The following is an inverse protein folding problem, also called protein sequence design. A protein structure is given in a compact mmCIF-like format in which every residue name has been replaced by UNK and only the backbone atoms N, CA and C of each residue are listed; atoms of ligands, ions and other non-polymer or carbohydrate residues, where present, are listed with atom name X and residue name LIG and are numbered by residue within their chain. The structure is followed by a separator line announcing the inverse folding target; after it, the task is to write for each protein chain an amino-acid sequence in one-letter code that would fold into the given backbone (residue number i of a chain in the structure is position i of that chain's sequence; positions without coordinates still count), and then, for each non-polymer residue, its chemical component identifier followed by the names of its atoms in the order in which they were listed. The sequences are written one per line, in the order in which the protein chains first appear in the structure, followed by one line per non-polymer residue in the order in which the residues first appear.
data_IF_934461114473
#
_entry.id   IF_934461114473
#
_cell.length_a   1.000
_cell.length_b   1.000
_cell.length_c   1.000
_cell.angle_alpha   90.00
_cell.angle_beta   90.00
_cell.angle_gamma   90.00
#
_symmetry.space_group_name_H-M   'P 1'
#
loop_
_entity.id
_entity.type
_entity.pdbx_description
1 polymer ?
#
# COMPACT_ATOMS: atom_id res chain seq x y z
N UNK A 1 -2.28 -29.33 -19.59
CA UNK A 1 -2.71 -28.41 -20.11
C UNK A 1 -3.93 -27.97 -20.11
N UNK A 2 -4.95 -27.20 -19.88
CA UNK A 2 -6.10 -27.09 -19.79
C UNK A 2 -6.25 -26.38 -21.31
N UNK A 3 -6.98 -26.76 -22.05
CA UNK A 3 -7.38 -26.81 -23.20
C UNK A 3 -8.59 -24.83 -23.02
N UNK A 4 -8.24 -24.30 -23.11
CA UNK A 4 -8.45 -22.69 -22.65
C UNK A 4 -9.66 -22.79 -23.81
N UNK A 5 -10.97 -22.83 -23.79
CA UNK A 5 -12.18 -22.42 -25.12
C UNK A 5 -12.26 -21.06 -25.07
N UNK A 6 -11.31 -20.57 -26.16
CA UNK A 6 -11.30 -18.97 -26.54
C UNK A 6 -12.07 -18.10 -26.43
N UNK A 7 -13.28 -18.43 -25.96
CA UNK A 7 -14.28 -17.53 -26.33
C UNK A 7 -15.48 -17.63 -24.83
N UNK A 8 -14.77 -17.85 -23.75
CA UNK A 8 -15.65 -17.75 -22.55
C UNK A 8 -14.86 -16.39 -21.48
N UNK A 9 -15.92 -15.56 -22.19
CA UNK A 9 -15.50 -14.18 -20.51
C UNK A 9 -14.53 -15.42 -19.23
N UNK A 10 -15.04 -16.11 -18.42
CA UNK A 10 -14.65 -16.86 -17.13
C UNK A 10 -13.42 -17.15 -17.12
N UNK A 11 -13.01 -17.82 -18.83
CA UNK A 11 -11.43 -18.05 -18.94
C UNK A 11 -10.36 -17.14 -19.24
N UNK A 12 -10.47 -15.85 -19.53
CA UNK A 12 -9.91 -14.55 -19.25
C UNK A 12 -9.66 -14.36 -18.18
N UNK A 13 -11.06 -14.32 -17.35
CA UNK A 13 -11.40 -13.61 -15.83
C UNK A 13 -9.79 -14.45 -14.83
N UNK A 14 -9.90 -15.86 -15.19
CA UNK A 14 -9.01 -17.16 -15.03
C UNK A 14 -7.48 -16.30 -15.04
N UNK A 15 -7.26 -16.31 -16.45
CA UNK A 15 -5.97 -16.17 -16.70
C UNK A 15 -5.46 -15.03 -16.00
N UNK A 16 -6.31 -13.82 -16.31
CA UNK A 16 -6.29 -12.43 -15.29
C UNK A 16 -5.58 -12.61 -14.14
N UNK A 17 -6.35 -13.52 -13.38
CA UNK A 17 -6.21 -13.94 -12.00
C UNK A 17 -4.63 -14.83 -11.98
N UNK A 18 -4.46 -15.40 -12.83
CA UNK A 18 -3.26 -16.39 -12.51
C UNK A 18 -2.17 -15.45 -12.80
N UNK A 19 -2.32 -14.14 -13.98
CA UNK A 19 -0.93 -14.04 -13.62
C UNK A 19 -0.80 -12.53 -12.63
N UNK A 20 -1.80 -12.52 -12.60
CA UNK A 20 -1.81 -11.84 -11.09
C UNK A 20 -0.95 -12.48 -10.30
N UNK A 21 -1.47 -13.56 -9.80
CA UNK A 21 0.00 -14.30 -8.97
C UNK A 21 1.26 -14.33 -9.06
N UNK A 22 1.62 -14.36 -10.44
CA UNK A 22 2.90 -14.44 -11.07
C UNK A 22 3.36 -12.61 -10.82
N UNK A 23 2.87 -11.97 -10.79
CA UNK A 23 2.83 -10.35 -11.05
C UNK A 23 3.05 -10.45 -12.37
N UNK A 24 2.68 -10.94 -13.42
CA UNK A 24 2.38 -10.49 -14.45
C UNK A 24 1.25 -9.66 -14.81
N UNK A 25 1.77 -8.30 -14.43
CA UNK A 25 0.67 -7.37 -14.82
C UNK A 25 0.03 -6.96 -16.15
N UNK A 26 1.31 -6.27 -17.25
CA UNK A 26 0.82 -6.66 -18.38
C UNK A 26 -0.45 -7.95 -19.14
N UNK A 27 0.15 -9.26 -19.05
CA UNK A 27 -0.62 -10.26 -19.90
C UNK A 27 -1.89 -10.18 -18.80
N UNK A 28 -1.89 -9.71 -17.36
CA UNK A 28 -3.23 -9.66 -16.81
C UNK A 28 -4.11 -8.79 -17.41
N UNK A 29 -3.42 -7.95 -17.38
CA UNK A 29 -4.25 -6.10 -18.59
C UNK A 29 -4.83 -6.94 -19.64
N UNK A 30 -3.96 -7.44 -20.57
CA UNK A 30 -4.21 -8.19 -21.77
C UNK A 30 -5.31 -9.21 -21.87
N UNK A 31 -5.55 -10.15 -20.85
CA UNK A 31 -6.42 -10.78 -20.23
C UNK A 31 -7.79 -10.28 -19.91
N UNK A 32 -7.79 -9.28 -19.12
CA UNK A 32 -8.77 -8.56 -18.44
C UNK A 32 -9.38 -7.62 -19.91
N UNK A 33 -8.92 -7.22 -20.64
CA UNK A 33 -9.37 -6.80 -22.12
C UNK A 33 -10.27 -7.35 -22.77
N UNK A 34 -9.43 -8.92 -22.64
CA UNK A 34 -10.27 -10.04 -23.96
C UNK A 34 -11.24 -10.23 -23.05
N UNK A 35 -11.54 -10.25 -21.88
CA UNK A 35 -12.63 -10.46 -20.99
C UNK A 35 -13.67 -9.36 -21.44
N UNK A 36 -13.28 -8.22 -21.16
CA UNK A 36 -14.06 -6.88 -21.52
C UNK A 36 -14.56 -6.66 -23.12
N UNK A 37 -13.75 -7.26 -23.77
CA UNK A 37 -14.29 -7.33 -25.42
C UNK A 37 -15.35 -8.59 -25.54
N UNK A 38 -15.32 -9.50 -24.78
CA UNK A 38 -16.66 -10.40 -25.11
C UNK A 38 -17.49 -9.80 -24.48
N UNK A 39 -17.76 -9.29 -23.18
CA UNK A 39 -18.50 -9.27 -22.76
C UNK A 39 -18.59 -7.38 -21.61
N UNK A 40 -18.72 -6.13 -22.09
CA UNK A 40 -18.19 -5.23 -21.88
C UNK A 40 -18.79 -5.13 -20.61
N UNK A 41 -20.40 -5.45 -20.10
CA UNK A 41 -20.79 -5.38 -18.65
C UNK A 41 -20.23 -5.81 -17.53
N UNK A 42 -18.98 -6.60 -17.88
CA UNK A 42 -18.21 -7.43 -16.68
C UNK A 42 -17.84 -6.85 -15.58
N UNK A 43 -18.21 -6.62 -15.07
CA UNK A 43 -17.88 -5.66 -14.07
C UNK A 43 -16.25 -6.27 -13.13
N UNK A 44 -16.31 -7.37 -12.83
CA UNK A 44 -14.98 -8.28 -12.74
C UNK A 44 -13.94 -8.44 -13.60
N UNK A 45 -13.93 -8.20 -14.71
CA UNK A 45 -13.16 -8.04 -16.35
C UNK A 45 -12.34 -6.10 -15.96
N UNK A 46 -13.46 -5.48 -15.57
CA UNK A 46 -12.99 -3.85 -15.07
C UNK A 46 -12.17 -4.11 -13.80
N UNK A 47 -12.67 -4.41 -12.99
CA UNK A 47 -11.62 -4.58 -11.84
C UNK A 47 -10.48 -5.28 -11.92
N UNK A 48 -10.03 -6.20 -12.92
CA UNK A 48 -9.18 -6.86 -12.99
C UNK A 48 -8.31 -5.71 -13.39
N UNK A 49 -8.61 -5.44 -15.20
CA UNK A 49 -7.91 -4.37 -15.58
C UNK A 49 -7.35 -3.50 -14.70
N UNK A 50 -8.09 -2.26 -13.63
CA UNK A 50 -8.11 -1.58 -12.82
C UNK A 50 -6.69 -2.18 -12.08
N UNK A 51 -6.96 -3.11 -11.38
CA UNK A 51 -5.76 -3.86 -11.03
C UNK A 51 -4.95 -3.92 -11.02
N UNK A 52 -4.71 -4.63 -12.51
CA UNK A 52 -3.38 -4.64 -13.85
C UNK A 52 -2.74 -3.38 -13.71
N UNK A 53 -3.60 -2.49 -13.84
CA UNK A 53 -2.70 -1.23 -14.10
C UNK A 53 -2.42 -0.51 -12.78
N UNK A 54 -3.20 -0.44 -11.97
CA UNK A 54 -2.43 -0.55 -10.46
C UNK A 54 -1.27 -1.05 -10.22
N UNK A 55 -1.14 -2.41 -10.60
CA UNK A 55 0.65 -2.76 -10.27
C UNK A 55 1.35 -2.51 -11.73
N UNK A 56 1.10 -1.58 -12.88
CA UNK A 56 1.67 -1.17 -13.69
C UNK A 56 2.33 0.48 -13.54
N UNK A 57 1.71 0.85 -11.88
CA UNK A 57 2.00 2.05 -11.63
C UNK A 57 1.32 3.12 -12.20
N UNK A 58 -0.14 2.37 -13.07
CA UNK A 58 -0.78 3.92 -13.93
C UNK A 58 -2.41 4.26 -13.61
N UNK A 59 -1.93 5.15 -12.65
CA UNK A 59 -3.37 5.44 -11.58
C UNK A 59 -4.11 6.20 -12.34
N UNK A 60 -4.26 6.79 -12.90
CA UNK A 60 -5.46 7.35 -14.46
C UNK A 60 -6.22 6.29 -14.72
N UNK A 61 -5.63 4.82 -15.31
CA UNK A 61 -6.12 3.94 -15.76
C UNK A 61 -7.24 2.91 -14.87
N UNK A 62 -6.28 3.14 -13.69
CA UNK A 62 -6.61 2.15 -12.33
C UNK A 62 -8.19 2.88 -12.09
N UNK A 63 -8.02 3.87 -11.84
CA UNK A 63 -9.52 4.62 -11.29
C UNK A 63 -10.19 4.57 -12.17
N UNK A 64 -10.18 4.96 -14.03
CA UNK A 64 -11.26 4.63 -14.43
C UNK A 64 -11.70 3.67 -14.59
N UNK A 65 -10.95 2.13 -14.69
CA UNK A 65 -11.50 0.77 -14.92
C UNK A 65 -12.34 0.41 -13.72
N UNK A 66 -11.17 1.06 -12.23
CA UNK A 66 -12.05 1.07 -11.14
C UNK A 66 -13.80 1.37 -11.06
N UNK A 67 -13.92 2.70 -11.61
CA UNK A 67 -15.16 3.31 -11.48
C UNK A 67 -16.02 2.67 -12.06
N UNK A 68 -15.63 2.20 -13.45
CA UNK A 68 -16.43 1.62 -14.46
C UNK A 68 -16.91 0.17 -13.92
N UNK A 69 -16.41 -0.97 -13.17
CA UNK A 69 -16.49 -1.76 -12.31
C UNK A 69 -17.72 -1.61 -10.94
N UNK A 70 -17.50 -0.15 -10.79
CA UNK A 70 -18.12 0.34 -9.39
C UNK A 70 -19.82 0.67 -9.75
N UNK A 71 -19.94 1.09 -10.79
CA UNK A 71 -20.83 1.55 -11.54
C UNK A 71 -21.65 0.36 -12.03
N UNK A 72 -21.04 -0.90 -12.94
CA UNK A 72 -21.46 -2.38 -12.76
C UNK A 72 -22.19 -3.41 -11.98
N UNK A 73 -21.13 -2.64 -10.30
CA UNK A 73 -21.49 -3.44 -9.12
C UNK A 73 -21.39 -2.40 -8.54
N UNK A 74 -22.23 -1.61 -7.78
CA UNK A 74 -22.44 -0.89 -6.58
C UNK A 74 -21.78 -1.24 -5.21
N UNK A 75 -21.79 -2.43 -4.96
CA UNK A 75 -21.43 -2.98 -3.81
C UNK A 75 -20.16 -4.02 -4.17
N UNK A 76 -19.03 -3.13 -5.02
CA UNK A 76 -17.93 -3.59 -5.16
C UNK A 76 -16.63 -3.45 -4.42
N UNK A 77 -16.94 -3.99 -2.78
CA UNK A 77 -16.20 -2.59 -1.78
C UNK A 77 -15.18 -3.27 -2.11
N UNK A 78 -14.09 -4.14 -2.74
CA UNK A 78 -12.24 -4.68 -3.11
C UNK A 78 -12.33 -3.23 -4.49
N UNK A 79 -12.89 -3.59 -5.12
CA UNK A 79 -12.88 -2.02 -6.60
C UNK A 79 -12.82 -0.82 -5.82
N UNK A 80 -13.64 -0.50 -4.57
CA UNK A 80 -13.48 0.77 -3.63
C UNK A 80 -12.75 1.03 -3.21
N UNK A 81 -11.85 0.01 -2.46
CA UNK A 81 -10.82 -0.15 -1.57
C UNK A 81 -9.78 0.48 -2.60
N UNK A 82 -9.26 0.00 -3.65
CA UNK A 82 -8.69 -0.33 -4.39
C UNK A 82 -8.44 1.40 -5.34
N UNK A 83 -9.74 1.77 -5.60
CA UNK A 83 -9.91 2.82 -5.89
C UNK A 83 -9.25 4.35 -5.32
N UNK A 84 -9.66 4.08 -3.80
CA UNK A 84 -9.57 4.65 -2.67
C UNK A 84 -8.09 4.88 -2.45
N UNK A 85 -7.30 3.86 -2.75
CA UNK A 85 -5.64 4.12 -2.48
C UNK A 85 -5.17 4.71 -3.71
N UNK A 86 -6.01 3.90 -5.01
CA UNK A 86 -5.26 4.72 -6.15
C UNK A 86 -5.43 6.17 -6.00
N UNK A 87 -6.65 6.48 -5.25
CA UNK A 87 -7.15 8.35 -4.85
C UNK A 87 -6.10 8.77 -4.33
N UNK A 88 -5.70 8.48 -3.37
CA UNK A 88 -4.91 8.50 -1.93
C UNK A 88 -3.22 8.52 -2.49
N UNK A 89 -2.99 7.66 -3.77
CA UNK A 89 -1.63 8.06 -4.09
C UNK A 89 -1.28 9.16 -4.77
N UNK A 90 -2.41 9.51 -5.28
CA UNK A 90 -2.72 11.31 -6.24
C UNK A 90 -3.03 11.44 -5.88
N UNK A 91 -3.28 12.50 -4.35
CA UNK A 91 -3.36 12.99 -3.40
C UNK A 91 -5.05 13.70 -3.40
N UNK A 92 -5.96 12.84 -4.21
CA UNK A 92 -7.31 13.11 -4.44
C UNK A 92 -8.13 12.59 -2.96
N UNK A 93 -7.94 13.12 -1.88
CA UNK A 93 -7.84 12.65 -0.73
C UNK A 93 -10.07 12.72 -0.04
N UNK A 94 -10.05 13.75 -0.73
CA UNK A 94 -12.11 13.66 -0.94
C UNK A 94 -12.50 12.52 -1.75
N UNK A 95 -12.33 12.56 -2.86
CA UNK A 95 -12.54 11.23 -3.56
C UNK A 95 -12.40 10.05 -2.98
N UNK A 96 -11.05 9.50 -2.52
CA UNK A 96 -10.94 8.69 -1.39
C UNK A 96 -11.74 8.46 -0.72
N UNK A 97 -12.07 9.32 0.43
CA UNK A 97 -13.07 9.66 1.59
C UNK A 97 -14.01 9.19 0.64
N UNK A 98 -14.61 9.26 -0.11
CA UNK A 98 -16.28 8.72 -0.65
C UNK A 98 -16.04 7.72 -0.76
N UNK A 99 -15.50 6.60 -1.28
CA UNK A 99 -15.32 5.65 -1.37
C UNK A 99 -15.09 4.74 0.05
N UNK A 100 -14.32 5.14 0.75
CA UNK A 100 -14.40 4.77 2.37
C UNK A 100 -15.73 4.74 3.27
N UNK A 101 -16.22 5.46 3.04
CA UNK A 101 -17.69 6.24 3.72
C UNK A 101 -18.53 5.13 3.05
N UNK A 102 -18.27 5.07 2.29
CA UNK A 102 -19.42 3.81 1.04
C UNK A 102 -18.74 2.23 1.96
N UNK A 103 -17.77 2.39 1.68
CA UNK A 103 -17.78 1.06 2.58
C UNK A 103 -17.86 0.53 4.16
N UNK A 104 -17.74 1.73 4.77
CA UNK A 104 -17.74 1.96 6.18
C UNK A 104 -19.26 1.92 6.89
N UNK A 105 -19.98 2.55 5.82
CA UNK A 105 -21.47 2.55 5.70
C UNK A 105 -22.02 1.04 5.58
N UNK A 106 -21.44 -0.07 5.07
CA UNK A 106 -21.96 -1.28 4.93
C UNK A 106 -21.15 -2.15 6.14
N UNK A 107 -19.96 -1.95 6.42
CA UNK A 107 -19.14 -2.96 7.39
C UNK A 107 -18.20 -1.81 7.75
N UNK A 108 -19.07 -1.18 9.79
CA UNK A 108 -18.22 -0.20 9.85
C UNK A 108 -16.67 -1.23 10.78
N UNK A 109 -16.46 -1.66 10.61
CA UNK A 109 -15.29 -2.77 10.90
C UNK A 109 -14.21 -2.82 9.96
N UNK A 110 -14.48 -2.94 8.87
CA UNK A 110 -13.44 -2.81 7.45
C UNK A 110 -12.22 -2.92 7.95
N UNK A 111 -11.13 -3.33 8.01
CA UNK A 111 -9.76 -2.85 8.64
C UNK A 111 -8.93 -2.10 7.53
N UNK A 112 -8.99 -2.56 6.20
CA UNK A 112 -8.18 -2.28 5.16
C UNK A 112 -8.75 -0.37 5.12
N UNK A 113 -10.18 -0.48 4.90
CA UNK A 113 -10.92 0.91 5.04
C UNK A 113 -10.59 1.42 6.06
N UNK A 114 -10.71 1.14 7.66
CA UNK A 114 -10.28 2.21 8.42
C UNK A 114 -8.41 2.48 8.68
N UNK A 115 -7.91 1.41 8.34
CA UNK A 115 -6.83 2.17 8.36
C UNK A 115 -6.02 3.01 6.78
N UNK A 116 -7.00 3.27 5.69
CA UNK A 116 -6.63 4.27 4.54
C UNK A 116 -7.31 5.33 5.41
N UNK A 117 -8.72 5.33 6.19
CA UNK A 117 -8.85 6.30 6.29
C UNK A 117 -8.17 7.39 7.89
N UNK A 118 -7.56 6.14 8.31
CA UNK A 118 -6.30 7.26 8.72
C UNK A 118 -5.36 7.64 8.34
N UNK A 119 -4.64 7.17 7.51
CA UNK A 119 -3.84 7.96 6.78
C UNK A 119 -4.44 8.87 5.91
N UNK A 120 -5.19 9.79 5.78
CA UNK A 120 -6.23 9.88 4.60
C UNK A 120 -5.92 11.55 5.95
N UNK A 121 -6.97 10.97 6.89
CA UNK A 121 -6.94 12.10 7.93
C UNK A 121 -5.46 12.11 8.35
N UNK A 122 -4.28 11.50 8.57
CA UNK A 122 -3.05 12.27 8.66
C UNK A 122 -2.47 13.09 7.66
N UNK A 123 -2.88 12.60 6.49
CA UNK A 123 -2.54 13.61 5.23
C UNK A 123 -2.60 14.76 5.71
N UNK A 124 -3.86 14.84 5.91
CA UNK A 124 -4.94 16.46 6.06
C UNK A 124 -5.07 16.80 7.34
N UNK A 125 -4.21 16.42 8.01
CA UNK A 125 -3.45 17.27 9.43
C UNK A 125 -4.70 16.99 10.67
N UNK A 126 -5.49 15.71 10.50
CA UNK A 126 -6.40 15.25 11.66
C UNK A 126 -5.92 13.93 12.59
N UNK A 127 -4.76 14.59 13.36
CA UNK A 127 -4.04 13.28 13.92
C UNK A 127 -4.79 12.89 14.85
N UNK A 128 -5.67 13.23 15.67
CA UNK A 128 -6.39 12.42 16.70
C UNK A 128 -7.20 11.66 16.35
N UNK A 129 -8.16 12.20 15.36
CA UNK A 129 -8.98 11.15 14.58
C UNK A 129 -8.45 10.56 13.43
N UNK A 130 -7.29 10.13 12.67
CA UNK A 130 -6.22 9.03 12.76
C UNK A 130 -6.39 7.82 14.04
N UNK A 131 -5.59 8.28 14.81
CA UNK A 131 -5.59 7.68 15.87
C UNK A 131 -6.23 6.73 16.59
N UNK A 132 -7.67 7.66 16.48
CA UNK A 132 -8.82 6.78 16.98
C UNK A 132 -9.31 5.58 15.84
N UNK A 133 -9.10 5.59 14.55
CA UNK A 133 -8.59 4.69 13.68
C UNK A 133 -8.16 3.96 13.29
N UNK A 134 -7.01 3.78 13.87
CA UNK A 134 -5.49 2.74 13.92
C UNK A 134 -6.33 1.81 15.25
N UNK A 135 -6.42 2.96 16.49
CA UNK A 135 -6.91 2.25 17.54
C UNK A 135 -7.80 1.36 17.81
N UNK A 136 -8.89 1.72 16.71
CA UNK A 136 -9.86 1.13 16.20
C UNK A 136 -9.84 -0.91 15.60
N UNK A 137 -8.71 -0.35 14.83
CA UNK A 137 -8.26 -1.48 14.08
C UNK A 137 -7.68 -2.87 15.29
N UNK A 138 -6.43 -2.19 15.88
CA UNK A 138 -6.19 -2.95 17.02
C UNK A 138 -6.97 -3.14 18.00
N UNK A 139 -7.91 -2.82 18.44
CA UNK A 139 -9.20 -3.43 18.89
C UNK A 139 -9.92 -4.35 18.43
N UNK A 140 -10.66 -4.35 16.93
CA UNK A 140 -11.13 -5.54 16.27
C UNK A 140 -10.49 -6.70 15.96
N UNK A 141 -9.09 -6.09 15.38
CA UNK A 141 -7.94 -7.08 15.07
C UNK A 141 -6.83 -6.90 16.04
N UNK A 142 -6.33 -7.13 16.69
CA UNK A 142 -5.12 -7.40 17.78
C UNK A 142 -3.82 -7.83 17.08
N UNK A 143 -4.00 -8.67 15.78
CA UNK A 143 -3.18 -9.48 15.35
C UNK A 143 -2.31 -8.54 14.13
N UNK A 144 -3.44 -7.18 13.71
CA UNK A 144 -3.27 -6.27 12.25
C UNK A 144 -1.89 -5.58 12.99
N UNK A 145 -0.22 -6.39 12.71
CA UNK A 145 0.71 -5.76 12.19
C UNK A 145 0.84 -4.35 12.15
N UNK A 146 0.15 -4.08 11.04
CA UNK A 146 -0.13 -2.92 10.12
C UNK A 146 -0.90 -1.50 11.12
N UNK A 147 -1.49 -1.97 11.68
CA UNK A 147 -2.28 -1.10 12.34
C UNK A 147 -1.58 -0.56 13.60
N UNK A 148 -0.61 -1.09 14.38
CA UNK A 148 0.55 -1.14 15.18
C UNK A 148 1.44 -0.18 14.27
N UNK A 149 2.05 -0.79 13.27
CA UNK A 149 2.58 -0.07 12.36
C UNK A 149 2.39 2.16 12.20
N UNK A 150 1.32 2.40 11.67
CA UNK A 150 0.58 3.04 11.63
C UNK A 150 0.46 4.40 12.52
N UNK A 151 0.14 3.39 14.06
CA UNK A 151 -0.47 4.10 15.01
C UNK A 151 1.13 4.70 15.72
N UNK A 152 2.07 3.61 15.62
CA UNK A 152 3.62 4.24 16.19
C UNK A 152 4.10 5.37 14.85
N UNK A 153 3.91 5.23 13.77
CA UNK A 153 4.74 6.41 13.15
C UNK A 153 3.73 7.51 13.17
N UNK A 154 2.41 7.76 13.71
CA UNK A 154 2.00 8.66 14.07
C UNK A 154 2.05 9.30 15.43
N UNK A 155 2.70 8.43 16.22
CA UNK A 155 2.98 8.52 18.16
C UNK A 155 4.81 9.34 17.55
N UNK A 156 5.37 9.17 16.07
CA UNK A 156 7.02 9.49 16.39
C UNK A 156 6.39 11.15 15.74
N UNK A 157 5.78 11.47 14.92
CA UNK A 157 5.02 13.23 14.38
C UNK A 157 4.34 13.67 15.79
N UNK A 158 4.13 12.94 16.89
CA UNK A 158 3.80 13.21 17.99
C UNK A 158 4.55 13.91 18.93
N UNK A 159 5.89 13.19 18.52
CA UNK A 159 6.85 13.09 19.67
C UNK A 159 6.53 12.23 20.78
N UNK A 160 5.97 11.39 20.63
CA UNK A 160 5.51 10.26 21.95
C UNK A 160 6.87 8.67 21.55
N UNK A 161 8.31 9.28 21.19
CA UNK A 161 8.89 8.14 21.08
C UNK A 161 8.83 7.28 21.45
N UNK A 162 8.95 7.12 22.99
CA UNK A 162 8.77 5.78 23.76
C UNK A 162 7.63 4.94 23.56
N UNK A 163 6.42 5.65 23.68
CA UNK A 163 5.15 4.87 22.80
C UNK A 163 5.01 3.93 21.55
N UNK A 164 5.56 5.00 20.20
CA UNK A 164 5.98 4.26 19.15
C UNK A 164 7.17 3.24 19.07
N UNK A 165 8.21 3.24 20.05
CA UNK A 165 8.98 1.95 20.03
C UNK A 165 8.14 1.09 20.68
N UNK A 166 7.25 0.95 21.82
CA UNK A 166 6.57 -0.03 21.98
C UNK A 166 5.81 -0.58 21.08
N UNK A 167 5.09 0.10 19.89
CA UNK A 167 3.49 -0.34 18.75
C UNK A 167 4.71 -0.78 17.87
N UNK A 168 5.94 -0.26 17.84
CA UNK A 168 6.63 -1.51 17.01
C UNK A 168 7.31 -2.89 17.39
N UNK A 169 7.40 -2.55 18.52
CA UNK A 169 7.61 -3.91 19.33
C UNK A 169 6.49 -5.12 19.01
N UNK A 170 5.37 -4.29 19.35
CA UNK A 170 4.13 -5.02 18.86
C UNK A 170 3.91 -5.62 17.41
N UNK A 171 4.03 -4.90 16.52
CA UNK A 171 4.31 -4.80 14.90
C UNK A 171 4.98 -5.98 14.49
N UNK A 172 6.79 -6.00 15.60
CA UNK A 172 7.07 -6.99 15.03
C UNK A 172 7.59 -8.09 16.10
N UNK A 173 6.78 -8.64 17.12
CA UNK A 173 6.06 -9.63 17.69
C UNK A 173 5.49 -10.28 16.59
N UNK A 174 4.28 -9.74 16.43
CA UNK A 174 3.06 -10.49 15.52
C UNK A 174 4.34 -10.78 14.29
N UNK A 175 4.36 -10.04 13.38
CA UNK A 175 5.51 -10.45 12.53
C UNK A 175 7.25 -10.17 12.24
N UNK A 176 8.02 -11.22 12.93
CA UNK A 176 9.39 -10.77 12.94
C UNK A 176 10.05 -10.83 11.38
N UNK A 177 9.54 -10.78 10.48
CA UNK A 177 9.66 -10.53 9.23
C UNK A 177 8.97 -8.55 8.51
N UNK A 178 8.86 -8.43 9.20
CA UNK A 178 8.50 -7.05 8.73
C UNK A 178 9.27 -5.78 8.97
N UNK A 179 9.80 -5.51 7.61
CA UNK A 179 11.28 -4.42 7.79
C UNK A 179 10.75 -3.24 7.94
N UNK A 180 9.47 -3.01 7.67
CA UNK A 180 9.25 -1.75 7.47
C UNK A 180 9.02 -1.44 9.05
N UNK A 181 8.86 -2.21 9.84
CA UNK A 181 8.51 -2.14 11.18
C UNK A 181 9.87 -1.99 12.14
N UNK A 182 10.99 -2.49 11.44
CA UNK A 182 12.35 -2.81 12.11
C UNK A 182 12.80 -0.87 11.71
N UNK A 183 12.40 -0.55 10.62
CA UNK A 183 12.82 0.67 9.49
C UNK A 183 12.06 1.60 10.58
N UNK A 184 10.87 1.88 10.80
CA UNK A 184 10.34 3.02 11.84
C UNK A 184 10.87 2.80 13.03
N UNK A 185 11.05 1.81 14.26
CA UNK A 185 11.33 1.44 14.91
C UNK A 185 12.97 2.00 15.35
N UNK A 186 13.73 1.30 14.29
CA UNK A 186 14.85 2.39 14.28
C UNK A 186 14.73 3.90 14.23
N UNK A 187 14.09 4.29 13.35
CA UNK A 187 13.98 5.98 12.96
C UNK A 187 13.43 6.56 14.68
N UNK A 188 12.77 5.80 15.39
CA UNK A 188 12.34 6.46 16.79
C UNK A 188 13.26 6.20 17.91
N UNK A 189 14.15 5.06 17.82
CA UNK A 189 14.87 4.66 18.68
C UNK A 189 16.74 5.83 18.72
N UNK A 190 16.32 5.98 17.40
CA UNK A 190 17.43 7.21 16.90
C UNK A 190 17.03 8.47 17.58
N UNK A 191 15.83 9.00 16.89
CA UNK A 191 14.98 10.27 17.69
C UNK A 191 15.33 10.23 19.82
N UNK A 192 15.27 9.10 19.94
CA UNK A 192 15.07 9.27 21.30
C UNK A 192 16.57 8.72 22.00
N UNK A 193 17.19 9.11 20.77
CA UNK A 193 18.84 8.70 21.69
C UNK A 193 19.65 7.56 21.37
N UNK A 194 19.20 6.68 21.09
CA UNK A 194 19.21 4.93 21.46
C UNK A 194 20.20 4.85 19.87
N UNK A 195 21.49 5.30 19.62
CA UNK A 195 22.09 5.10 18.38
C UNK A 195 22.33 3.96 18.13
N UNK A 196 22.51 3.02 19.06
CA UNK A 196 23.22 1.43 18.60
C UNK A 196 21.93 0.41 18.42
N UNK A 197 20.91 0.67 19.37
CA UNK A 197 19.22 0.08 19.10
C UNK A 197 19.65 0.51 17.47
N UNK A 198 19.15 1.66 16.92
CA UNK A 198 18.89 2.86 15.54
C UNK A 198 19.72 1.48 14.53
N UNK A 199 20.56 1.30 14.98
CA UNK A 199 21.96 0.65 13.73
C UNK A 199 22.18 -1.10 13.62
N UNK A 200 21.12 -1.46 14.88
CA UNK A 200 20.43 -2.97 14.55
C UNK A 200 19.27 -2.98 14.25
N UNK A 201 18.66 -2.25 13.87
CA UNK A 201 16.84 -2.61 13.79
C UNK A 201 17.23 -2.18 12.14
N UNK A 202 18.23 -1.05 11.64
CA UNK A 202 18.08 -0.47 10.47
C UNK A 202 18.90 -1.64 9.37
N UNK A 203 19.82 -2.61 9.95
CA UNK A 203 20.53 -3.70 9.59
C UNK A 203 19.16 -5.11 9.39
N UNK A 204 18.61 -5.00 10.14
CA UNK A 204 17.93 -6.06 10.23
C UNK A 204 16.70 -5.61 9.06
N UNK A 205 16.54 -4.42 9.25
CA UNK A 205 15.20 -4.34 7.73
C UNK A 205 15.64 -3.83 6.17
N UNK A 206 17.14 -3.97 6.18
CA UNK A 206 17.65 -3.99 5.19
C UNK A 206 17.60 -5.36 4.55
N UNK A 207 18.18 -6.51 5.87
CA UNK A 207 18.35 -7.65 5.70
C UNK A 207 16.72 -8.17 5.05
N UNK A 208 15.64 -7.87 5.40
CA UNK A 208 14.15 -7.96 5.19
C UNK A 208 14.14 -7.22 3.43
N UNK A 209 14.49 -6.16 3.56
CA UNK A 209 14.21 -5.72 2.16
C UNK A 209 15.73 -5.28 1.36
N UNK A 210 16.06 -5.94 0.74
CA UNK A 210 17.22 -6.12 -0.10
C UNK A 210 17.56 -5.46 -0.72
N UNK A 211 16.42 -4.78 -1.64
CA UNK A 211 15.87 -3.77 -2.87
C UNK A 211 16.06 -2.28 -2.03
N UNK A 212 15.70 -2.30 -1.24
CA UNK A 212 15.89 -0.66 -0.21
C UNK A 212 17.28 -0.32 -0.08
N UNK A 213 18.08 -1.46 0.43
CA UNK A 213 19.15 -0.90 0.22
C UNK A 213 20.27 -0.77 -0.85
N UNK A 214 20.00 -1.38 -1.54
CA UNK A 214 20.36 -1.38 -3.62
C UNK A 214 20.11 0.55 -3.94
N UNK A 215 18.81 1.07 -3.51
CA UNK A 215 18.41 2.33 -3.51
C UNK A 215 19.00 3.13 -3.05
N UNK A 216 19.51 2.82 -1.75
CA UNK A 216 19.89 4.12 -0.82
C UNK A 216 21.78 4.10 -1.24
N UNK A 217 22.47 2.81 -1.48
CA UNK A 217 23.73 2.82 -1.65
C UNK A 217 23.99 3.42 -3.53
N UNK A 218 23.03 3.06 -3.80
CA UNK A 218 22.70 4.37 -5.52
C UNK A 218 22.77 5.41 -5.29
N UNK A 219 21.65 6.15 -4.38
CA UNK A 219 21.32 8.02 -3.91
C UNK A 219 22.98 8.49 -2.78
N UNK A 220 23.68 7.42 -2.00
CA UNK A 220 25.15 8.10 -1.58
C UNK A 220 26.15 8.19 -2.83
N UNK A 221 26.19 6.88 -3.59
CA UNK A 221 26.97 7.06 -4.79
C UNK A 221 26.91 7.96 -5.22
N UNK A 222 25.92 8.67 -5.86
CA UNK A 222 25.32 9.78 -7.07
C UNK A 222 25.54 10.79 -6.07
N UNK A 223 25.23 11.23 -5.10
CA UNK A 223 25.72 12.51 -3.67
C UNK A 223 27.48 12.43 -4.03
N UNK A 224 28.13 11.41 -3.96
CA UNK A 224 29.31 11.44 -4.04
C UNK A 224 30.28 11.46 -4.74
N UNK A 225 29.82 11.15 -6.00
CA UNK A 225 30.18 12.09 -7.66
C UNK A 225 29.54 13.57 -7.92
N UNK A 226 28.74 14.18 -7.57
CA UNK A 226 28.44 15.39 -7.49
C UNK A 226 29.19 16.36 -6.48
N UNK A 227 29.89 15.73 -5.29
CA UNK A 227 30.49 16.87 -4.54
C UNK A 227 31.97 16.52 -4.58
N UNK A 228 32.28 15.53 -5.73
CA UNK A 228 34.42 15.71 -6.22
C UNK A 228 34.51 17.20 -7.23
N UNK A 229 34.98 18.25 -6.44
CA UNK A 229 35.36 19.33 -7.56
C UNK A 229 36.51 19.18 -8.53
N UNK A 230 35.53 19.14 -9.76
CA UNK A 230 36.89 18.84 -10.94
C UNK A 230 38.14 19.79 -10.77
N UNK A 231 38.88 18.96 -10.24
CA UNK A 231 40.53 19.07 -9.95
C UNK A 231 41.16 19.35 -11.17
N UNK A 232 40.76 19.46 -12.31
CA UNK A 232 41.96 19.79 -13.61
C UNK A 232 40.98 20.69 -14.43
N UNK A 233 41.39 22.24 -13.71
CA UNK A 233 41.82 23.43 -14.86
C UNK A 233 43.15 23.50 -15.20
N UNK A 234 44.02 22.70 -16.32
CA UNK A 234 44.57 23.07 -17.10
C UNK A 234 45.30 23.26 -18.43
#
# INVERSE_FOLDING_TARGET
MIALEPELTSTYLTLANLCFMQEDYQEMADAAQKAIALEEGNAMAHYLLGKANHGLDNGIMTIAHLTKAIVLKDDFTEARLLRAEALYKMQQFAEAMEDIEAILAQNPDEEAALLLRGKIKEATGKEEEAETDYLHVTEINPFNEQAYLYLGQLFITQKKLTAAIELFDEAIELNPNFGAAYHERGRAKLLNGDKDGSIEDMKKSLELNPKEGENLNGQFNNQQAETTPNVLGL
#
